data_IF_455128326488
#
_entry.id   IF_455128326488
#
_cell.length_a   1.000
_cell.length_b   1.000
_cell.length_c   1.000
_cell.angle_alpha   90.00
_cell.angle_beta   90.00
_cell.angle_gamma   90.00
#
_symmetry.space_group_name_H-M   'P 1'
#
loop_
_entity.id
_entity.type
_entity.pdbx_description
1 polymer ?
#
# COMPACT_ATOMS: atom_id res chain seq x y z
N UNK A 1 18.24 -16.67 -30.02
CA UNK A 1 19.04 -15.98 -28.45
C UNK A 1 17.21 -16.76 -27.89
N UNK A 2 17.96 -17.01 -26.41
CA UNK A 2 16.51 -16.81 -25.68
C UNK A 2 16.58 -15.78 -24.62
N UNK A 3 15.30 -14.85 -24.81
CA UNK A 3 15.47 -13.62 -23.83
C UNK A 3 14.80 -14.63 -22.48
N UNK A 4 15.48 -14.15 -21.29
CA UNK A 4 14.82 -14.66 -19.96
C UNK A 4 13.32 -13.69 -19.91
N UNK A 5 12.55 -14.85 -19.35
CA UNK A 5 11.08 -14.20 -19.11
C UNK A 5 11.13 -13.98 -17.82
N UNK A 6 10.16 -12.48 -18.12
CA UNK A 6 9.93 -12.43 -16.33
C UNK A 6 8.95 -12.59 -15.76
N UNK A 7 9.10 -13.54 -14.44
CA UNK A 7 8.19 -14.12 -13.93
C UNK A 7 6.87 -12.99 -13.71
N UNK A 8 5.69 -13.21 -14.37
CA UNK A 8 4.80 -12.09 -14.18
C UNK A 8 3.90 -12.32 -12.26
N UNK A 9 4.48 -13.48 -11.97
CA UNK A 9 4.06 -13.21 -10.27
C UNK A 9 5.07 -12.02 -9.46
N UNK A 10 6.58 -12.45 -9.88
CA UNK A 10 7.62 -11.89 -9.76
C UNK A 10 7.24 -10.30 -10.14
N UNK A 11 7.14 -9.99 -11.26
CA UNK A 11 6.63 -8.61 -11.81
C UNK A 11 5.32 -7.96 -11.29
N UNK A 12 4.55 -8.70 -10.51
CA UNK A 12 3.66 -7.93 -9.83
C UNK A 12 4.02 -7.61 -8.78
N UNK A 13 4.76 -8.71 -8.09
CA UNK A 13 5.31 -7.70 -6.51
C UNK A 13 6.49 -6.59 -6.65
N UNK A 14 7.23 -6.86 -7.77
CA UNK A 14 7.48 -5.52 -7.64
C UNK A 14 7.11 -4.57 -7.76
N UNK A 15 6.15 -4.48 -9.13
CA UNK A 15 4.91 -3.17 -9.21
C UNK A 15 4.47 -2.62 -8.02
N UNK A 16 4.19 -3.55 -6.97
CA UNK A 16 4.00 -3.33 -5.88
C UNK A 16 4.76 -2.29 -4.86
N UNK A 17 5.61 -3.15 -4.84
CA UNK A 17 6.77 -2.77 -3.69
C UNK A 17 7.36 -1.28 -4.60
N UNK A 18 7.47 -0.80 -5.43
CA UNK A 18 7.62 0.39 -6.42
C UNK A 18 6.96 1.05 -6.15
N UNK A 19 5.02 1.09 -5.87
CA UNK A 19 4.64 1.69 -6.28
C UNK A 19 4.09 2.35 -4.82
N UNK A 20 4.25 1.15 -3.18
CA UNK A 20 4.08 1.04 -1.49
C UNK A 20 5.16 2.40 -1.49
N UNK A 21 6.87 2.08 -2.22
CA UNK A 21 7.47 3.28 -2.08
C UNK A 21 7.79 4.66 -2.10
N UNK A 22 7.01 4.28 -3.24
CA UNK A 22 6.60 5.71 -3.86
C UNK A 22 5.89 6.29 -3.32
N UNK A 23 4.46 6.30 -2.67
CA UNK A 23 3.55 6.73 -1.78
C UNK A 23 4.78 6.85 -0.70
N UNK A 24 5.30 6.15 -0.31
CA UNK A 24 6.10 6.57 0.98
C UNK A 24 6.50 7.39 1.16
N UNK A 25 7.12 7.62 0.13
CA UNK A 25 8.08 9.03 -0.13
C UNK A 25 7.09 10.45 -0.65
N UNK A 26 5.90 10.29 -0.87
CA UNK A 26 4.80 11.09 -0.97
C UNK A 26 5.21 11.72 -2.57
N UNK A 27 5.78 11.10 -3.42
CA UNK A 27 5.56 11.41 -4.70
C UNK A 27 4.61 10.92 -5.84
N UNK A 28 3.03 11.78 -5.50
CA UNK A 28 1.85 11.19 -6.03
C UNK A 28 1.98 11.07 -7.62
N UNK A 29 2.61 12.30 -7.96
CA UNK A 29 2.70 11.63 -9.74
C UNK A 29 3.75 10.92 -10.49
N UNK A 30 4.59 10.54 -10.06
CA UNK A 30 5.24 9.19 -10.14
C UNK A 30 4.10 7.34 -9.82
N UNK A 31 3.58 7.88 -8.50
CA UNK A 31 3.03 6.99 -8.03
C UNK A 31 1.50 6.60 -8.98
N UNK A 32 1.21 7.97 -9.54
CA UNK A 32 -0.18 7.68 -10.76
C UNK A 32 0.42 6.71 -11.35
N UNK A 33 1.69 6.95 -12.26
CA UNK A 33 1.99 5.61 -13.34
C UNK A 33 1.72 4.66 -12.80
N UNK A 34 1.82 4.16 -12.03
CA UNK A 34 1.46 2.40 -11.70
C UNK A 34 -0.39 2.26 -11.54
N UNK A 35 -1.07 2.89 -11.61
CA UNK A 35 -2.60 3.28 -11.57
C UNK A 35 -3.12 2.77 -12.59
N UNK A 36 -3.89 1.26 -13.27
CA UNK A 36 -4.79 1.47 -13.82
C UNK A 36 -6.60 2.79 -13.77
N UNK A 37 -6.89 2.88 -14.97
CA UNK A 37 -8.21 3.63 -14.53
C UNK A 37 -8.72 3.48 -13.76
N UNK A 38 -9.55 4.11 -13.05
CA UNK A 38 -10.46 3.48 -12.14
C UNK A 38 -9.47 3.29 -11.16
N UNK A 39 -8.85 3.34 -10.55
CA UNK A 39 -8.16 2.80 -9.79
C UNK A 39 -8.85 2.95 -8.17
N UNK A 40 -9.15 2.37 -6.91
CA UNK A 40 -9.43 2.36 -5.85
C UNK A 40 -8.83 1.63 -4.39
N UNK A 41 -8.66 2.33 -3.73
CA UNK A 41 -8.06 2.27 -2.01
C UNK A 41 -9.40 2.11 -1.00
N UNK A 42 -8.77 1.27 -0.97
CA UNK A 42 -9.85 0.91 0.59
C UNK A 42 -8.61 0.71 1.85
N UNK A 43 -9.33 1.82 2.62
CA UNK A 43 -8.89 2.07 4.11
C UNK A 43 -9.45 1.51 5.27
N UNK A 44 -9.21 1.16 6.46
CA UNK A 44 -9.56 0.45 7.83
C UNK A 44 -10.69 1.60 7.81
N UNK A 45 -12.15 0.76 8.43
CA UNK A 45 -12.91 1.16 8.35
C UNK A 45 -14.52 1.67 7.28
N UNK A 46 -13.26 0.72 5.84
CA UNK A 46 -14.23 1.14 4.60
C UNK A 46 -14.04 2.37 3.91
N UNK A 47 -12.88 3.26 4.16
CA UNK A 47 -13.11 4.12 3.57
C UNK A 47 -12.05 4.36 2.44
N UNK A 48 -13.22 4.86 1.41
CA UNK A 48 -12.50 4.35 0.20
C UNK A 48 -12.40 5.86 -0.67
N UNK A 49 -11.10 5.52 -1.18
CA UNK A 49 -10.44 6.54 -2.11
C UNK A 49 -10.09 6.08 -3.50
N UNK A 50 -10.19 7.31 -4.56
CA UNK A 50 -10.10 7.44 -6.05
C UNK A 50 -8.77 7.90 -6.65
N UNK A 51 -8.95 8.98 -5.52
CA UNK A 51 -7.40 9.88 -5.80
C UNK A 51 -6.56 10.01 -4.83
N UNK A 52 -4.74 9.51 -4.81
CA UNK A 52 -4.09 10.18 -3.96
C UNK A 52 -4.18 10.92 -3.48
N UNK A 53 -4.21 12.12 -3.96
CA UNK A 53 -4.20 13.52 -2.73
C UNK A 53 -5.35 13.12 -1.72
N UNK A 54 -6.54 13.09 -2.37
CA UNK A 54 -7.42 12.87 -0.74
C UNK A 54 -7.24 12.05 0.15
N UNK A 55 -6.48 11.11 -0.49
CA UNK A 55 -5.69 9.54 0.86
C UNK A 55 -4.57 10.67 1.28
N UNK A 56 -3.53 11.37 0.97
CA UNK A 56 -2.77 12.13 1.11
C UNK A 56 -3.55 13.48 2.49
N UNK A 57 -4.39 14.13 2.12
CA UNK A 57 -5.22 14.80 2.85
C UNK A 57 -5.37 14.26 4.42
N UNK A 58 -5.85 13.07 3.62
CA UNK A 58 -6.83 12.33 4.65
C UNK A 58 -5.97 11.94 6.26
N UNK A 59 -4.53 11.27 5.57
CA UNK A 59 -3.78 10.97 6.69
C UNK A 59 -3.07 12.11 7.49
N UNK A 60 -3.07 13.40 6.65
CA UNK A 60 -2.28 14.34 7.75
C UNK A 60 -2.79 14.48 9.16
N UNK A 61 -4.17 14.33 9.56
CA UNK A 61 -4.43 14.52 11.03
C UNK A 61 -3.94 13.28 11.48
N UNK A 62 -3.88 12.35 11.43
CA UNK A 62 -3.80 10.92 11.74
C UNK A 62 -2.40 10.50 12.46
N UNK A 63 -1.55 11.17 11.20
CA UNK A 63 0.02 10.67 12.17
C UNK A 63 1.40 12.11 11.20
N UNK A 64 2.16 12.21 11.83
CA UNK A 64 3.10 12.90 11.31
C UNK A 64 4.01 12.39 9.73
N UNK A 65 4.25 10.90 9.94
CA UNK A 65 4.80 10.19 9.09
C UNK A 65 4.52 8.70 9.23
N UNK A 66 4.50 7.71 8.16
CA UNK A 66 4.48 6.77 8.21
C UNK A 66 5.42 5.74 7.43
N UNK A 67 6.10 4.63 7.97
CA UNK A 67 6.48 3.90 7.07
C UNK A 67 6.42 2.23 7.18
N UNK A 68 6.93 1.31 6.46
CA UNK A 68 6.74 -0.21 6.57
C UNK A 68 7.88 -0.93 6.74
N UNK A 69 8.04 -1.80 7.50
CA UNK A 69 8.93 -2.56 7.61
C UNK A 69 8.22 -3.86 6.79
N UNK A 70 8.79 -4.45 5.79
CA UNK A 70 7.89 -5.38 5.25
C UNK A 70 8.46 -7.11 5.69
N UNK A 71 7.69 -7.95 6.00
CA UNK A 71 7.86 -9.20 6.38
C UNK A 71 8.05 -9.84 5.06
N UNK A 72 6.70 -9.81 4.50
CA UNK A 72 6.51 -10.96 3.00
C UNK A 72 5.91 -10.36 2.21
N UNK A 73 5.84 -10.68 0.77
CA UNK A 73 4.95 -10.45 0.10
C UNK A 73 4.20 -11.97 -0.42
N UNK A 74 2.87 -12.04 -0.68
CA UNK A 74 2.71 -13.31 -1.08
C UNK A 74 1.40 -12.88 -2.09
N UNK A 75 2.06 -13.71 -3.50
CA UNK A 75 1.79 -13.25 -4.57
C UNK A 75 0.19 -14.66 -5.27
N UNK A 76 -0.62 -14.06 -5.47
CA UNK A 76 -1.66 -15.33 -5.67
C UNK A 76 -2.07 -14.94 -7.83
N UNK A 77 -1.79 -15.69 -8.24
CA UNK A 77 -2.50 -15.91 -9.86
C UNK A 77 -3.89 -16.34 -9.42
N UNK A 78 -4.77 -15.40 -10.12
CA UNK A 78 -6.03 -15.48 -10.53
C UNK A 78 -6.61 -15.76 -12.01
N UNK A 79 -7.70 -15.63 -11.82
CA UNK A 79 -8.22 -16.51 -13.46
C UNK A 79 -8.14 -14.65 -14.51
N UNK A 80 -8.17 -13.96 -13.71
CA UNK A 80 -8.27 -12.38 -14.71
C UNK A 80 -7.32 -11.74 -14.27
N UNK A 81 -6.37 -11.49 -13.53
CA UNK A 81 -5.44 -11.15 -12.59
C UNK A 81 -4.44 -11.23 -11.74
N UNK A 82 -3.45 -10.77 -11.50
CA UNK A 82 -2.98 -11.39 -10.09
C UNK A 82 -2.83 -10.35 -8.84
N UNK A 83 -3.29 -11.37 -7.73
CA UNK A 83 -3.27 -11.01 -6.29
C UNK A 83 -2.07 -10.32 -6.01
N UNK A 84 -1.77 -9.48 -5.22
CA UNK A 84 -0.55 -9.24 -4.31
C UNK A 84 -0.59 -9.05 -2.74
N UNK A 85 -0.40 -9.71 -1.84
CA UNK A 85 -0.56 -9.40 -0.31
C UNK A 85 0.60 -8.96 0.00
N UNK A 86 0.96 -8.16 0.84
CA UNK A 86 1.77 -7.11 1.46
C UNK A 86 1.65 -7.19 2.98
N UNK A 87 3.02 -8.22 3.51
CA UNK A 87 2.61 -8.45 5.42
C UNK A 87 3.38 -7.33 5.88
N UNK A 88 3.42 -7.24 6.77
CA UNK A 88 4.72 -6.46 7.71
C UNK A 88 4.50 -5.37 8.84
N UNK A 89 4.59 -4.47 9.79
CA UNK A 89 4.61 -3.44 10.84
C UNK A 89 5.18 -2.22 10.14
N UNK A 90 4.12 -1.68 10.53
CA UNK A 90 4.38 0.16 10.62
C UNK A 90 5.22 0.69 11.58
N UNK A 91 5.63 1.41 11.53
CA UNK A 91 6.23 2.60 12.31
C UNK A 91 6.36 4.19 12.04
N UNK A 92 6.76 4.80 12.80
CA UNK A 92 6.10 6.14 12.32
C UNK A 92 6.05 7.57 13.73
N UNK A 93 5.42 8.31 13.21
CA UNK A 93 5.14 9.27 14.22
C UNK A 93 3.84 10.00 14.38
N UNK A 94 3.57 10.45 15.48
CA UNK A 94 2.43 10.37 16.03
C UNK A 94 2.18 12.25 15.69
N UNK A 95 1.19 13.29 15.28
CA UNK A 95 1.79 14.37 15.08
C UNK A 95 1.54 15.09 16.33
N UNK A 96 2.43 15.04 17.50
CA UNK A 96 2.43 15.31 18.97
C UNK A 96 3.80 14.92 19.03
N UNK A 97 4.71 14.23 17.99
CA UNK A 97 6.10 13.95 17.64
C UNK A 97 6.51 12.77 18.73
N UNK A 98 5.90 11.96 19.08
CA UNK A 98 5.72 10.47 19.91
C UNK A 98 5.55 9.50 18.67
N UNK A 99 6.85 8.90 18.52
CA UNK A 99 7.01 7.62 18.01
C UNK A 99 6.07 6.02 18.14
N UNK A 100 5.55 5.37 16.88
CA UNK A 100 5.14 4.72 16.96
C UNK A 100 5.93 3.64 16.60
N UNK A 101 5.75 2.13 16.55
CA UNK A 101 6.24 1.01 16.26
C UNK A 101 5.06 -0.14 16.15
N UNK A 102 5.43 -1.49 15.49
CA UNK A 102 4.86 -2.57 15.44
C UNK A 102 3.78 -2.38 14.98
N UNK A 103 3.12 -1.73 14.55
CA UNK A 103 1.12 -1.99 14.57
C UNK A 103 1.29 -2.57 13.18
N UNK A 104 0.36 -3.88 12.92
CA UNK A 104 0.81 -4.49 11.89
C UNK A 104 -0.50 -4.67 10.83
N UNK A 105 0.24 -4.60 9.84
CA UNK A 105 -0.75 -4.04 8.58
C UNK A 105 -0.35 -5.08 7.39
N UNK A 106 -1.77 -5.21 6.50
CA UNK A 106 -1.84 -6.36 5.03
C UNK A 106 -2.60 -5.20 4.23
N UNK A 107 -1.61 -5.11 2.62
CA UNK A 107 -2.31 -4.36 2.11
C UNK A 107 -2.41 -5.50 0.67
N UNK A 108 -3.53 -5.67 0.31
CA UNK A 108 -3.57 -6.54 -1.03
C UNK A 108 -4.01 -5.62 -1.87
N UNK A 109 -3.45 -5.78 -3.32
CA UNK A 109 -3.15 -5.55 -4.50
C UNK A 109 -3.85 -6.27 -5.10
N UNK A 110 -4.74 -5.56 -6.62
CA UNK A 110 -4.97 -6.32 -7.70
C UNK A 110 -4.18 -5.56 -8.80
N UNK A 111 -3.54 -6.73 -9.76
CA UNK A 111 -3.02 -6.25 -10.86
C UNK A 111 -3.46 -6.98 -11.71
N UNK A 112 -3.59 -6.10 -12.89
CA UNK A 112 -3.39 -6.34 -13.98
C UNK A 112 -3.41 -5.82 -15.51
N UNK A 113 -2.63 -5.98 -16.46
CA UNK A 113 -1.70 -5.52 -17.58
C UNK A 113 -0.63 -4.72 -16.81
N UNK A 114 0.38 -5.18 -16.01
CA UNK A 114 0.93 -4.69 -15.07
C UNK A 114 0.83 -3.22 -14.90
N UNK A 115 -0.53 -2.93 -14.31
CA UNK A 115 -1.02 -1.86 -13.48
C UNK A 115 -1.91 -2.16 -12.20
N UNK A 116 -1.72 -1.37 -11.21
CA UNK A 116 -2.49 -1.37 -10.05
C UNK A 116 -4.07 -1.32 -10.22
N UNK A 117 -5.25 -2.15 -10.21
CA UNK A 117 -6.29 -2.21 -10.35
C UNK A 117 -7.09 -1.47 -9.09
N UNK A 118 -6.90 -2.18 -7.87
CA UNK A 118 -7.42 -2.12 -6.66
C UNK A 118 -6.37 -1.72 -5.51
N UNK A 119 -6.73 -1.09 -3.89
CA UNK A 119 -5.95 -1.44 -3.23
C UNK A 119 -6.55 -2.07 -2.35
N UNK A 120 -6.64 -2.63 -0.86
CA UNK A 120 -6.84 -2.85 0.47
C UNK A 120 -6.20 -2.59 1.21
N UNK A 121 -6.75 -2.06 2.70
CA UNK A 121 -5.68 -2.00 3.65
C UNK A 121 -6.35 -2.27 4.97
N UNK A 122 -5.46 -2.95 5.37
CA UNK A 122 -5.99 -3.73 7.09
C UNK A 122 -4.86 -3.00 7.64
N UNK A 123 -4.96 -2.52 8.88
CA UNK A 123 -3.87 -2.46 10.55
C UNK A 123 -4.62 -2.05 11.33
N UNK A 124 -3.80 -2.42 12.58
CA UNK A 124 -3.98 -2.33 13.62
C UNK A 124 -3.80 -0.47 14.23
N UNK A 125 -3.92 -0.13 13.14
CA UNK A 125 -3.58 1.73 13.82
C UNK A 125 -4.17 2.24 14.90
N UNK A 126 -6.02 1.80 14.10
CA UNK A 126 -6.78 2.61 15.08
C UNK A 126 -7.02 2.07 16.92
N UNK A 127 -6.38 1.09 16.44
CA UNK A 127 -6.72 0.35 17.52
C UNK A 127 -5.31 0.79 18.62
N UNK A 128 -4.47 1.37 17.96
CA UNK A 128 -3.60 1.80 18.91
C UNK A 128 -3.41 3.07 18.65
N UNK A 129 -3.71 3.95 18.62
CA UNK A 129 -4.54 5.50 18.18
C UNK A 129 -5.37 5.35 19.60
N UNK A 130 -6.24 4.43 19.67
CA UNK A 130 -7.39 4.41 21.11
C UNK A 130 -7.04 4.22 22.16
N UNK A 131 -5.71 3.95 22.27
CA UNK A 131 -5.27 3.59 23.49
C UNK A 131 -4.49 4.33 24.07
N UNK A 132 -3.96 5.53 23.16
CA UNK A 132 -3.35 6.96 23.89
C UNK A 132 -4.83 8.08 24.10
N UNK A 133 -6.28 7.76 24.39
CA UNK A 133 -6.88 8.68 24.45
C UNK A 133 -7.16 8.09 26.02
#
# INVERSE_FOLDING_TARGET
>A
MLEAKIDPLVLARDIVRAYLDTMEARDLARARRFLAPGFAMIFPGGRRFTELEEMAEWAKPRYRWVKKRYERFDVAQGTTATHVYCFGTLYGEWNDGTAFESIRFIDRFTVRAGKLVDQMVWNDMGELAAKLN
#
